data_IF_642811034968
#
_entry.id   IF_642811034968
#
_cell.length_a   1.000
_cell.length_b   1.000
_cell.length_c   1.000
_cell.angle_alpha   90.00
_cell.angle_beta   90.00
_cell.angle_gamma   90.00
#
_symmetry.space_group_name_H-M   'P 1'
#
loop_
_entity.id
_entity.type
_entity.pdbx_description
1 polymer ?
#
# COMPACT_ATOMS: atom_id res chain seq x y z
N UNK A 1 -11.59 5.92 11.71
CA UNK A 1 -12.03 4.97 12.62
C UNK A 1 -12.64 4.15 11.29
N UNK A 2 -12.16 2.69 11.38
CA UNK A 2 -12.75 1.22 11.52
C UNK A 2 -13.32 1.39 12.65
N UNK A 3 -14.91 0.86 12.28
CA UNK A 3 -15.79 0.51 13.28
C UNK A 3 -15.72 -0.90 12.71
N UNK A 4 -15.30 -1.76 13.83
CA UNK A 4 -15.34 -2.93 13.60
C UNK A 4 -16.37 -3.90 14.13
N UNK A 5 -17.46 -3.00 14.14
CA UNK A 5 -19.10 -3.34 14.71
C UNK A 5 -19.49 -3.03 13.19
N UNK A 6 -19.37 -2.54 12.19
CA UNK A 6 -20.50 -2.85 11.26
C UNK A 6 -20.00 -3.89 10.38
N UNK A 7 -20.96 -4.76 10.52
CA UNK A 7 -21.08 -5.80 9.56
C UNK A 7 -21.97 -5.53 7.99
N UNK A 8 -22.14 -4.46 7.80
CA UNK A 8 -22.99 -4.39 6.42
C UNK A 8 -21.34 -4.31 5.56
N UNK A 9 -22.01 -4.80 4.60
CA UNK A 9 -21.20 -4.62 2.95
C UNK A 9 -20.64 -3.27 3.04
N UNK A 10 -20.22 -3.11 2.43
CA UNK A 10 -19.55 -1.39 2.10
C UNK A 10 -20.31 -1.41 1.00
N UNK A 11 -20.94 0.64 1.21
CA UNK A 11 -22.03 0.40 -0.16
C UNK A 11 -20.89 0.84 -0.94
N UNK A 12 -21.27 0.06 -2.18
CA UNK A 12 -20.93 0.21 -3.81
C UNK A 12 -21.04 1.63 -4.55
N UNK A 13 -21.52 2.61 -3.54
CA UNK A 13 -20.59 3.37 -4.17
C UNK A 13 -19.35 3.89 -3.69
N UNK A 14 -18.86 3.70 -2.98
CA UNK A 14 -17.21 3.80 -2.33
C UNK A 14 -16.21 3.77 -3.70
N UNK A 15 -16.33 3.25 -4.45
CA UNK A 15 -15.51 2.66 -5.48
C UNK A 15 -14.94 4.04 -6.78
N UNK A 16 -16.05 4.67 -6.82
CA UNK A 16 -16.02 5.57 -7.53
C UNK A 16 -15.56 6.96 -7.18
N UNK A 17 -16.03 7.24 -5.76
CA UNK A 17 -15.81 8.38 -5.15
C UNK A 17 -14.19 7.90 -4.67
N UNK A 18 -14.03 6.83 -4.38
CA UNK A 18 -12.30 6.59 -3.90
C UNK A 18 -11.15 6.93 -5.61
N UNK A 19 -11.82 6.08 -6.45
CA UNK A 19 -11.24 6.38 -7.86
C UNK A 19 -11.26 8.26 -7.76
N UNK A 20 -12.65 8.87 -8.29
CA UNK A 20 -12.27 10.41 -8.79
C UNK A 20 -11.66 10.94 -7.62
N UNK A 21 -11.73 10.75 -6.44
CA UNK A 21 -10.78 11.20 -5.09
C UNK A 21 -8.92 10.90 -5.70
N UNK A 22 -8.90 9.71 -6.01
CA UNK A 22 -7.38 9.16 -6.62
C UNK A 22 -7.10 9.93 -8.23
N UNK A 23 -7.81 10.50 -9.03
CA UNK A 23 -7.77 10.71 -10.21
C UNK A 23 -7.81 11.87 -10.34
N UNK A 24 -8.85 12.33 -9.86
CA UNK A 24 -8.92 14.21 -9.61
C UNK A 24 -8.45 15.35 -8.62
N UNK A 25 -8.66 14.67 -7.59
CA UNK A 25 -8.20 15.54 -6.37
C UNK A 25 -6.48 15.15 -5.80
N UNK A 26 -6.05 13.38 -5.76
CA UNK A 26 -5.12 13.17 -5.63
C UNK A 26 -4.14 13.38 -7.34
N UNK A 27 -4.62 13.47 -7.98
CA UNK A 27 -4.07 13.76 -9.62
C UNK A 27 -3.63 12.74 -10.16
N UNK A 28 -3.50 11.59 -9.07
CA UNK A 28 -2.68 10.33 -9.86
C UNK A 28 -3.25 9.52 -10.97
N UNK A 29 -2.90 9.90 -11.77
CA UNK A 29 -3.75 9.59 -13.18
C UNK A 29 -2.49 8.40 -13.87
N UNK A 30 -2.86 7.10 -13.96
CA UNK A 30 -2.47 6.00 -14.22
C UNK A 30 -3.01 5.28 -14.95
N UNK A 31 -2.00 4.86 -16.60
CA UNK A 31 -2.98 4.01 -17.16
C UNK A 31 -2.75 2.42 -16.50
N UNK A 32 -2.43 2.12 -14.99
CA UNK A 32 -2.50 1.15 -14.62
C UNK A 32 -3.80 0.93 -14.06
N UNK A 33 -4.09 -0.13 -13.50
CA UNK A 33 -4.94 -0.21 -12.36
C UNK A 33 -5.40 0.66 -11.12
N UNK A 34 -6.28 0.34 -10.58
CA UNK A 34 -6.00 0.82 -8.73
C UNK A 34 -6.16 -0.25 -8.62
N UNK A 35 -5.65 -1.31 -7.93
CA UNK A 35 -6.20 -2.18 -7.41
C UNK A 35 -6.65 -2.30 -6.22
N UNK A 36 -8.13 -2.88 -6.22
CA UNK A 36 -8.81 -2.85 -5.03
C UNK A 36 -10.39 -1.96 -5.15
N UNK A 37 -9.47 -0.91 -6.44
CA UNK A 37 -11.18 -0.11 -7.21
C UNK A 37 -12.03 -0.48 -8.63
N UNK A 38 -10.69 -1.29 -9.29
CA UNK A 38 -11.32 -1.57 -10.72
C UNK A 38 -11.36 -3.14 -10.69
N UNK A 39 -12.25 -3.81 -11.27
CA UNK A 39 -12.37 -4.97 -11.69
C UNK A 39 -10.95 -4.96 -12.20
N UNK A 40 -10.21 -5.91 -11.30
CA UNK A 40 -8.95 -6.14 -11.93
C UNK A 40 -9.20 -7.41 -12.80
N UNK A 41 -10.49 -8.02 -13.65
CA UNK A 41 -9.96 -8.63 -14.38
C UNK A 41 -10.02 -8.30 -15.88
N UNK A 42 -10.43 -7.14 -16.22
CA UNK A 42 -9.91 -6.06 -17.36
C UNK A 42 -8.61 -5.77 -17.48
N UNK A 43 -7.56 -6.00 -16.80
CA UNK A 43 -6.45 -5.95 -16.30
C UNK A 43 -5.92 -7.17 -16.53
N UNK A 44 -4.89 -7.60 -17.29
CA UNK A 44 -3.73 -8.20 -16.95
C UNK A 44 -2.71 -8.20 -16.18
N UNK A 45 -3.44 -9.05 -15.08
CA UNK A 45 -2.68 -9.26 -13.72
C UNK A 45 -2.05 -10.12 -14.19
N UNK A 46 -0.46 -9.57 -13.88
CA UNK A 46 0.62 -10.82 -14.60
C UNK A 46 0.68 -12.05 -14.89
N UNK A 47 -1.06 -12.84 -14.20
CA UNK A 47 -1.12 -14.44 -14.62
C UNK A 47 -2.35 -14.18 -15.35
N UNK A 48 -2.64 -13.85 -15.52
CA UNK A 48 -4.14 -14.38 -16.10
C UNK A 48 -5.22 -14.70 -15.53
N UNK A 49 -5.70 -14.21 -13.96
CA UNK A 49 -5.88 -14.72 -13.14
C UNK A 49 -7.17 -13.62 -12.54
N UNK A 50 -8.69 -13.89 -12.75
CA UNK A 50 -9.29 -12.82 -12.06
C UNK A 50 -9.17 -12.75 -10.26
N UNK A 51 -9.12 -11.49 -9.77
CA UNK A 51 -8.71 -11.48 -8.38
C UNK A 51 -10.24 -11.28 -7.52
N UNK A 52 -9.91 -11.65 -6.42
CA UNK A 52 -10.47 -12.33 -5.09
C UNK A 52 -12.08 -10.89 -5.02
N UNK A 53 -13.10 -11.13 -4.64
CA UNK A 53 -14.25 -10.75 -4.46
C UNK A 53 -14.17 -10.12 -3.04
N UNK A 54 -14.46 -8.87 -2.70
CA UNK A 54 -14.80 -8.13 -1.24
C UNK A 54 -15.29 -9.42 -0.60
N UNK A 55 -14.34 -9.74 0.39
CA UNK A 55 -15.09 -10.91 1.59
C UNK A 55 -13.88 -12.09 0.99
N UNK A 56 -13.23 -12.23 -0.15
CA UNK A 56 -12.51 -13.10 0.06
C UNK A 56 -11.52 -12.78 0.61
N UNK A 57 -10.41 -13.96 0.95
CA UNK A 57 -9.07 -13.89 1.15
C UNK A 57 -8.26 -13.42 0.40
N UNK A 58 -7.79 -12.13 0.16
CA UNK A 58 -6.82 -12.04 -1.04
C UNK A 58 -5.16 -13.42 -0.47
N UNK A 59 -4.99 -13.72 -1.36
CA UNK A 59 -3.94 -15.08 -1.12
C UNK A 59 -3.03 -13.66 -1.82
N UNK A 60 -2.01 -13.14 -1.05
CA UNK A 60 -0.79 -12.46 -1.16
C UNK A 60 0.14 -13.19 -1.90
N UNK A 61 -0.35 -14.42 -2.20
CA UNK A 61 1.35 -15.35 -3.16
C UNK A 61 1.70 -14.91 -4.01
N UNK A 62 2.60 -14.85 -4.18
CA UNK A 62 3.54 -14.12 -5.28
C UNK A 62 3.70 -15.31 -6.74
N UNK A 63 3.40 -16.86 -6.08
CA UNK A 63 3.22 -17.78 -7.27
C UNK A 63 2.10 -19.21 -6.78
N UNK A 64 1.63 -19.87 -7.87
CA UNK A 64 0.72 -20.54 -7.55
C UNK A 64 0.96 -21.68 -6.41
N UNK A 65 0.37 -21.78 -5.02
CA UNK A 65 1.06 -22.27 -4.17
C UNK A 65 -0.42 -23.50 -3.76
N UNK A 66 -0.30 -25.00 -2.84
CA UNK A 66 -1.47 -25.56 -2.71
C UNK A 66 -2.04 -24.63 -0.69
N UNK A 67 -2.84 -25.52 -1.02
CA UNK A 67 -3.60 -25.01 0.30
C UNK A 67 -2.65 -25.17 1.77
N UNK A 68 -2.08 -26.06 1.67
CA UNK A 68 -1.22 -27.11 2.54
C UNK A 68 0.10 -25.87 2.86
N UNK A 69 0.56 -25.44 1.90
CA UNK A 69 1.81 -24.39 2.00
C UNK A 69 1.30 -23.30 2.31
N UNK A 70 0.33 -22.87 1.61
CA UNK A 70 -0.37 -21.65 1.98
C UNK A 70 -0.99 -21.72 3.78
N UNK A 71 -1.19 -23.02 4.80
CA UNK A 71 -1.73 -22.55 6.00
C UNK A 71 -0.16 -23.52 6.84
N UNK A 72 0.64 -23.94 6.09
CA UNK A 72 2.11 -23.93 6.65
C UNK A 72 2.92 -22.39 7.12
N UNK A 73 2.38 -21.91 5.67
CA UNK A 73 3.17 -20.19 5.93
C UNK A 73 2.40 -19.40 6.73
N UNK A 74 1.06 -19.46 7.30
CA UNK A 74 0.20 -18.89 7.69
C UNK A 74 0.81 -19.02 9.75
N UNK A 75 0.94 -20.17 9.69
CA UNK A 75 1.01 -20.76 11.31
C UNK A 75 2.60 -20.69 11.25
N UNK A 76 3.42 -20.28 10.76
CA UNK A 76 4.93 -20.25 10.78
C UNK A 76 5.08 -18.45 11.49
N UNK A 77 4.37 -17.76 10.27
CA UNK A 77 3.64 -16.20 10.48
C UNK A 77 3.53 -15.71 12.09
N UNK A 78 2.14 -16.47 12.00
CA UNK A 78 1.74 -16.43 13.44
C UNK A 78 2.74 -16.99 14.60
N UNK A 79 3.75 -17.68 14.50
CA UNK A 79 4.45 -18.07 15.11
C UNK A 79 5.62 -17.19 15.75
N UNK A 80 6.14 -16.54 14.38
CA UNK A 80 7.34 -15.60 14.60
C UNK A 80 6.85 -14.45 15.06
N UNK A 81 5.67 -14.07 14.64
CA UNK A 81 5.45 -12.69 14.82
C UNK A 81 5.75 -11.37 13.75
N UNK A 82 6.43 -11.99 12.71
CA UNK A 82 7.02 -11.41 11.71
C UNK A 82 6.02 -10.41 10.72
N UNK A 83 4.67 -10.86 11.20
CA UNK A 83 3.49 -10.14 10.23
C UNK A 83 2.65 -11.26 9.42
N UNK A 84 2.45 -10.71 8.01
CA UNK A 84 1.45 -11.27 7.04
C UNK A 84 2.31 -12.51 6.80
N UNK A 85 1.85 -13.64 6.17
CA UNK A 85 2.65 -14.68 5.93
C UNK A 85 3.28 -14.44 4.62
N UNK A 86 4.82 -15.17 4.30
CA UNK A 86 5.22 -15.23 3.38
C UNK A 86 4.64 -16.29 2.13
N UNK A 87 3.92 -15.89 1.21
CA UNK A 87 3.12 -16.64 0.60
C UNK A 87 3.89 -16.78 -0.99
N UNK A 88 5.22 -17.81 -1.44
CA UNK A 88 5.89 -18.25 -2.46
C UNK A 88 7.05 -17.49 -2.58
N UNK A 89 7.81 -17.25 -3.81
CA UNK A 89 8.95 -16.66 -3.78
C UNK A 89 9.16 -15.31 -3.15
N UNK A 90 9.97 -14.45 -2.53
CA UNK A 90 9.59 -13.28 -2.15
C UNK A 90 9.71 -12.29 -3.61
N UNK A 91 8.67 -11.56 -3.68
CA UNK A 91 9.07 -10.13 -4.59
C UNK A 91 10.41 -9.36 -4.11
N UNK A 92 10.97 -8.88 -5.59
CA UNK A 92 12.14 -7.74 -5.00
C UNK A 92 12.09 -6.69 -3.45
N UNK A 93 12.80 -6.87 -2.41
CA UNK A 93 12.71 -6.24 -1.35
C UNK A 93 12.90 -4.48 -2.40
N UNK A 94 12.77 -3.72 -1.47
CA UNK A 94 12.76 -1.96 -1.83
C UNK A 94 13.82 -1.72 -2.30
N UNK A 95 15.48 -2.20 -2.17
CA UNK A 95 16.60 -2.14 -2.33
C UNK A 95 16.85 -3.01 -3.64
N UNK A 96 16.70 -4.22 -3.84
CA UNK A 96 16.44 -5.01 -4.89
C UNK A 96 15.93 -4.34 -6.41
N UNK A 97 14.29 -3.97 -5.86
CA UNK A 97 13.65 -3.30 -6.92
C UNK A 97 13.97 -1.84 -7.04
N UNK A 98 14.73 -0.70 -6.58
CA UNK A 98 15.12 0.16 -6.78
C UNK A 98 16.45 0.00 -7.86
N UNK A 99 17.31 -1.24 -7.35
CA UNK A 99 18.56 -1.71 -8.28
C UNK A 99 18.04 -2.02 -9.94
N UNK A 100 17.08 -2.63 -9.78
CA UNK A 100 16.11 -3.14 -11.10
C UNK A 100 15.81 -1.74 -12.27
N UNK A 101 15.19 -0.97 -10.94
CA UNK A 101 14.57 0.27 -11.89
C UNK A 101 15.18 1.63 -10.80
N UNK A 102 16.19 1.92 -11.69
CA UNK A 102 16.68 3.22 -10.61
C UNK A 102 16.01 4.57 -11.00
N UNK A 103 14.90 4.45 -11.68
CA UNK A 103 14.25 5.58 -11.49
C UNK A 103 12.25 5.07 -10.88
N UNK A 104 12.47 4.37 -9.88
CA UNK A 104 11.30 4.03 -9.38
C UNK A 104 11.88 4.50 -8.32
N UNK A 105 10.58 5.52 -7.40
CA UNK A 105 10.34 6.19 -6.14
C UNK A 105 9.43 5.85 -5.55
N UNK A 106 9.73 6.31 -4.00
CA UNK A 106 8.99 5.19 -3.15
C UNK A 106 8.27 6.22 -2.01
N UNK A 107 7.36 6.52 -1.94
CA UNK A 107 6.80 7.12 -1.00
C UNK A 107 6.53 6.82 0.43
N UNK A 108 6.70 6.53 1.36
CA UNK A 108 6.46 6.33 2.96
C UNK A 108 5.22 7.41 3.49
N UNK A 109 4.15 7.09 4.08
CA UNK A 109 3.52 8.05 4.94
C UNK A 109 2.98 7.42 6.00
N UNK A 110 2.57 8.24 7.20
CA UNK A 110 2.08 7.65 8.45
C UNK A 110 1.38 8.69 8.99
N UNK A 111 0.70 8.21 9.69
CA UNK A 111 0.24 8.95 10.43
C UNK A 111 1.36 9.22 11.86
N UNK A 112 1.63 10.68 12.22
CA UNK A 112 1.91 10.98 13.34
C UNK A 112 1.52 10.22 14.70
N UNK A 113 0.28 9.87 14.98
CA UNK A 113 0.30 9.31 16.05
C UNK A 113 -0.81 7.95 16.10
N UNK A 114 -0.10 7.34 14.98
CA UNK A 114 -0.46 5.72 14.05
C UNK A 114 0.37 4.78 15.38
N UNK A 115 -0.76 3.94 15.65
CA UNK A 115 -0.34 2.75 16.80
C UNK A 115 0.65 1.52 16.08
N UNK A 116 0.31 1.63 14.81
CA UNK A 116 0.52 0.42 13.86
C UNK A 116 1.84 1.15 13.05
N UNK A 117 2.02 2.48 13.38
CA UNK A 117 3.42 3.00 11.93
C UNK A 117 4.05 3.80 12.91
N UNK A 118 5.20 3.88 12.67
CA UNK A 118 6.20 4.81 13.66
C UNK A 118 6.57 6.23 13.08
N UNK A 119 6.15 7.56 13.27
CA UNK A 119 6.83 8.43 12.55
C UNK A 119 8.14 9.07 13.31
N UNK A 120 8.66 8.53 14.10
CA UNK A 120 9.68 8.80 14.35
C UNK A 120 10.83 7.71 14.03
N UNK A 121 9.93 6.55 13.98
CA UNK A 121 10.39 5.51 13.62
C UNK A 121 11.06 5.70 11.86
N UNK A 122 10.28 5.99 10.68
CA UNK A 122 10.43 6.49 9.87
C UNK A 122 11.67 7.38 9.73
N UNK A 123 11.42 8.72 10.51
CA UNK A 123 12.78 9.92 10.55
C UNK A 123 14.29 9.09 11.14
N UNK A 124 14.26 8.07 11.70
CA UNK A 124 15.09 7.34 11.98
C UNK A 124 15.44 6.79 10.94
N UNK A 125 15.00 5.83 10.41
CA UNK A 125 14.84 4.73 9.42
C UNK A 125 15.36 5.81 7.47
N UNK A 126 15.24 6.87 7.80
CA UNK A 126 15.40 7.56 6.57
C UNK A 126 16.79 8.37 6.47
N UNK A 127 17.55 8.54 8.08
CA UNK A 127 18.66 9.05 8.52
C UNK A 127 19.71 7.94 8.12
N UNK A 128 19.26 6.54 8.46
CA UNK A 128 19.98 5.08 8.61
C UNK A 128 19.96 4.74 6.78
N UNK A 129 19.39 5.17 6.22
CA UNK A 129 19.59 4.59 4.44
C UNK A 129 20.84 4.90 3.42
N UNK A 130 21.25 3.62 2.96
CA UNK A 130 22.18 3.43 1.96
C UNK A 130 21.59 4.27 0.59
N UNK A 131 22.54 5.46 0.54
CA UNK A 131 22.83 6.91 -0.71
C UNK A 131 22.18 5.82 -2.06
N UNK A 132 22.01 4.90 -2.41
CA UNK A 132 21.18 4.38 -3.26
C UNK A 132 19.55 4.42 -2.79
N UNK A 133 19.17 4.23 -1.70
CA UNK A 133 17.77 4.28 -1.08
C UNK A 133 17.56 5.64 -0.67
N UNK A 134 18.42 6.36 -0.24
CA UNK A 134 18.07 7.57 0.29
C UNK A 134 17.60 8.30 -0.79
N UNK A 135 18.43 8.71 -2.17
CA UNK A 135 17.65 8.97 -3.37
C UNK A 135 16.49 8.45 -4.10
N UNK A 136 15.84 7.38 -3.87
CA UNK A 136 14.65 6.66 -4.19
C UNK A 136 13.33 7.06 -3.22
N UNK A 137 13.84 7.49 -1.91
CA UNK A 137 12.38 7.27 -0.74
C UNK A 137 12.59 8.66 -0.28
N UNK A 138 11.21 9.03 -0.19
CA UNK A 138 10.87 10.11 0.89
C UNK A 138 9.93 9.62 1.61
N UNK A 139 9.81 9.81 2.94
CA UNK A 139 9.29 9.69 4.27
C UNK A 139 8.52 11.19 4.44
N UNK A 140 7.16 10.92 4.75
CA UNK A 140 6.05 11.84 5.15
C UNK A 140 5.04 11.70 6.47
N UNK A 141 5.08 12.79 7.60
CA UNK A 141 4.04 12.45 8.74
C UNK A 141 3.08 13.65 8.77
N UNK A 142 1.99 12.74 8.84
CA UNK A 142 0.48 13.72 8.62
C UNK A 142 0.03 13.84 9.90
N UNK A 143 -0.77 14.57 10.86
CA UNK A 143 -1.28 14.94 11.49
C UNK A 143 -2.72 14.23 11.72
N UNK A 144 -2.85 12.76 12.57
CA UNK A 144 -3.68 11.85 12.53
C UNK A 144 -3.16 10.58 12.91
N UNK A 145 -3.57 9.81 13.29
CA UNK A 145 -3.60 8.03 13.43
C UNK A 145 -3.23 7.30 12.15
N UNK A 146 -3.61 6.28 11.93
CA UNK A 146 -3.79 4.96 11.31
C UNK A 146 -4.02 5.53 10.04
N UNK A 147 -5.06 6.13 9.93
CA UNK A 147 -6.15 6.58 9.03
C UNK A 147 -6.73 8.37 8.79
N UNK A 148 -4.94 8.33 9.01
CA UNK A 148 -4.66 10.50 8.96
C UNK A 148 -5.95 11.25 8.05
N UNK A 149 -5.97 10.54 6.76
CA UNK A 149 -6.43 10.55 5.26
C UNK A 149 -8.33 11.08 5.80
N UNK A 150 -8.70 10.42 7.06
CA UNK A 150 -10.32 10.86 7.17
C UNK A 150 -10.20 12.77 7.67
N UNK A 151 -9.50 12.90 7.97
CA UNK A 151 -9.39 14.49 8.31
C UNK A 151 -8.81 15.49 7.32
N UNK A 152 -10.24 16.41 6.77
CA UNK A 152 -9.96 17.18 5.63
C UNK A 152 -8.88 17.72 5.43
N UNK A 153 -8.38 18.68 6.16
CA UNK A 153 -7.45 19.24 6.38
C UNK A 153 -6.03 18.47 5.95
N UNK A 154 -5.97 17.45 6.79
CA UNK A 154 -4.80 16.65 6.43
C UNK A 154 -4.89 15.81 5.23
N UNK A 155 -6.10 15.38 4.96
CA UNK A 155 -6.47 15.17 3.51
C UNK A 155 -5.84 15.71 2.53
N UNK A 156 -6.16 17.47 2.34
CA UNK A 156 -5.83 18.07 0.89
C UNK A 156 -4.45 17.90 1.54
N UNK A 157 -3.39 18.19 2.44
CA UNK A 157 -2.20 18.27 3.03
C UNK A 157 -1.32 17.21 2.04
N UNK A 158 -1.92 15.78 2.17
CA UNK A 158 -1.68 14.40 1.50
C UNK A 158 -1.99 14.58 -0.23
N UNK A 159 -2.52 15.15 -0.46
CA UNK A 159 -2.72 15.18 -2.08
C UNK A 159 -1.99 16.12 -2.25
N UNK A 160 -1.89 17.22 -2.01
CA UNK A 160 -0.53 18.21 -2.36
C UNK A 160 1.08 17.55 -3.02
N UNK A 161 1.00 16.73 -2.01
CA UNK A 161 2.38 16.04 -1.48
C UNK A 161 2.63 15.33 -2.48
N UNK A 162 1.19 14.24 -2.77
CA UNK A 162 0.78 13.35 -3.72
C UNK A 162 1.28 13.28 -5.16
N UNK A 163 0.48 14.74 -5.53
CA UNK A 163 0.15 14.88 -6.66
C UNK A 163 2.00 15.73 -7.08
N UNK A 164 2.80 16.54 -5.82
CA UNK A 164 4.11 16.88 -5.79
C UNK A 164 4.66 15.74 -6.14
N UNK A 165 5.05 14.71 -5.36
CA UNK A 165 5.95 13.68 -5.78
C UNK A 165 6.00 13.19 -6.69
N UNK A 166 4.60 12.50 -7.64
CA UNK A 166 4.36 12.49 -8.75
C UNK A 166 4.85 12.80 -9.87
N UNK A 167 5.09 14.31 -9.60
CA UNK A 167 5.36 15.33 -10.41
C UNK A 167 6.77 15.68 -10.91
N UNK A 168 7.98 14.71 -9.45
CA UNK A 168 9.25 14.95 -9.47
C UNK A 168 9.50 15.85 -8.55
N UNK A 169 8.18 16.80 -7.64
CA UNK A 169 8.58 17.44 -6.41
C UNK A 169 9.49 16.17 -5.38
N UNK A 170 9.95 16.49 -4.41
CA UNK A 170 10.77 15.59 -3.20
C UNK A 170 9.68 15.85 -2.63
#
# INVERSE_FOLDING_TARGET
MFDMRLTAEPPVAFSAAVERYLRRDLRYVTALPYVGLWDTRECTCQNGKAEPRVGERLNDATASMSEAEVAEAVKAAAASGDGPPKLGPPLPAVDEAVAINPRLRVLVVAGRFDSLASCAGNDEQQRRLPVSLSAAMTFSCYDGGHMFYRDEHVRSQFTDAVASFKNGGR
#
